data_IF_366335644280
#
_entry.id   IF_366335644280
#
_cell.length_a   1.000
_cell.length_b   1.000
_cell.length_c   1.000
_cell.angle_alpha   90.00
_cell.angle_beta   90.00
_cell.angle_gamma   90.00
#
_symmetry.space_group_name_H-M   'P 1'
#
loop_
_entity.id
_entity.type
_entity.pdbx_description
1 polymer ?
#
# COMPACT_ATOMS: atom_id res chain seq x y z
N UNK A 1 -12.56 17.01 10.88
CA UNK A 1 -12.07 16.32 9.39
C UNK A 1 -11.19 17.45 8.86
N UNK A 2 -11.06 18.44 9.26
CA UNK A 2 -9.94 19.64 8.97
C UNK A 2 -9.00 19.56 9.34
N UNK A 3 -9.00 18.54 10.81
CA UNK A 3 -7.31 18.70 11.21
C UNK A 3 -6.53 17.66 9.97
N UNK A 4 -6.77 17.02 9.90
CA UNK A 4 -6.65 15.81 9.24
C UNK A 4 -6.10 16.48 7.52
N UNK A 5 -6.89 16.97 7.02
CA UNK A 5 -6.82 17.30 5.41
C UNK A 5 -5.83 18.02 5.65
N UNK A 6 -5.06 19.53 6.56
CA UNK A 6 -4.74 20.54 7.03
C UNK A 6 -3.40 19.80 7.00
N UNK A 7 -3.04 18.05 8.02
CA UNK A 7 -2.03 17.59 8.37
C UNK A 7 -1.51 17.46 7.08
N UNK A 8 -2.19 16.58 6.53
CA UNK A 8 -1.70 15.81 5.02
C UNK A 8 -1.68 16.77 3.72
N UNK A 9 -2.27 17.89 4.01
CA UNK A 9 -1.68 18.60 3.40
C UNK A 9 -0.26 19.70 3.08
N UNK A 10 -0.27 20.31 4.23
CA UNK A 10 0.88 20.73 4.99
C UNK A 10 2.42 19.63 4.82
N UNK A 11 1.95 18.65 5.39
CA UNK A 11 3.34 17.36 5.39
C UNK A 11 2.74 16.08 4.52
N UNK A 12 2.76 15.75 3.63
CA UNK A 12 1.90 14.89 2.64
C UNK A 12 3.41 13.76 2.93
N UNK A 13 4.18 13.76 2.86
CA UNK A 13 5.44 12.94 3.36
C UNK A 13 5.56 11.96 4.99
N UNK A 14 5.95 12.95 5.57
CA UNK A 14 5.82 12.70 6.88
C UNK A 14 3.93 12.31 7.64
N UNK A 15 3.30 12.85 6.77
CA UNK A 15 1.76 12.17 7.25
C UNK A 15 1.95 10.42 6.82
N UNK A 16 2.40 10.16 5.38
CA UNK A 16 2.50 8.97 4.71
C UNK A 16 2.98 7.97 5.56
N UNK A 17 4.75 8.87 5.65
CA UNK A 17 5.92 7.97 6.82
C UNK A 17 4.64 7.17 7.86
N UNK A 18 4.06 7.96 8.85
CA UNK A 18 3.48 7.56 10.16
C UNK A 18 2.27 6.96 9.95
N UNK A 19 1.21 7.10 8.80
CA UNK A 19 0.44 6.67 8.53
C UNK A 19 0.72 4.92 8.10
N UNK A 20 1.80 5.26 7.47
CA UNK A 20 2.09 3.52 7.08
C UNK A 20 2.64 2.75 7.90
N UNK A 21 3.67 3.45 8.61
CA UNK A 21 4.18 2.99 10.18
C UNK A 21 3.34 2.29 11.03
N UNK A 22 2.29 3.05 11.28
CA UNK A 22 1.56 2.90 12.36
C UNK A 22 0.49 1.70 11.79
N UNK A 23 -0.30 1.87 10.49
CA UNK A 23 -0.88 0.98 9.95
C UNK A 23 -0.51 -0.25 9.39
N UNK A 24 0.72 -0.29 8.57
CA UNK A 24 1.37 -1.37 8.30
C UNK A 24 1.86 -2.61 8.89
N UNK A 25 2.77 -1.80 10.15
CA UNK A 25 2.71 -2.78 10.84
C UNK A 25 1.81 -3.60 12.04
N UNK A 26 0.91 -2.46 12.16
CA UNK A 26 -0.48 -3.04 12.83
C UNK A 26 -1.06 -4.25 12.08
N UNK A 27 -1.14 -3.91 10.68
CA UNK A 27 -1.71 -5.04 9.99
C UNK A 27 -1.12 -6.18 10.14
N UNK A 28 0.70 -6.46 9.82
CA UNK A 28 0.96 -7.52 10.08
C UNK A 28 0.79 -7.86 11.84
N UNK A 29 0.98 -7.34 12.75
CA UNK A 29 -0.08 -7.66 14.07
C UNK A 29 -1.23 -8.53 13.62
N UNK A 30 -2.13 -7.98 13.29
CA UNK A 30 -3.68 -8.64 13.17
C UNK A 30 -3.37 -9.97 12.26
N UNK A 31 -2.87 -9.71 11.66
CA UNK A 31 -2.08 -11.07 10.44
C UNK A 31 -2.29 -12.35 11.50
N UNK A 32 -1.00 -12.18 12.49
CA UNK A 32 -0.95 -13.13 13.16
C UNK A 32 -1.85 -13.46 14.33
N UNK A 33 -2.47 -12.58 14.75
CA UNK A 33 -3.43 -12.49 16.06
C UNK A 33 -4.72 -13.20 15.18
N UNK A 34 -4.98 -13.00 14.13
CA UNK A 34 -5.99 -14.32 13.53
C UNK A 34 -5.71 -15.39 13.17
N UNK A 35 -4.63 -16.03 12.52
CA UNK A 35 -3.94 -17.16 12.64
C UNK A 35 -3.70 -17.69 13.75
N UNK A 36 -3.52 -17.07 14.71
CA UNK A 36 -3.38 -17.55 16.19
C UNK A 36 -4.36 -17.56 17.12
N UNK A 37 -5.83 -16.79 16.88
CA UNK A 37 -6.63 -16.77 17.74
C UNK A 37 -6.60 -15.94 18.60
N UNK A 38 -5.59 -15.57 19.01
CA UNK A 38 -5.01 -14.58 20.24
C UNK A 38 -5.16 -13.81 20.02
N UNK A 39 -4.87 -12.81 21.15
CA UNK A 39 -4.02 -11.11 20.73
C UNK A 39 -2.89 -11.09 21.70
N UNK A 40 -1.83 -11.34 21.19
CA UNK A 40 -0.71 -11.51 22.18
C UNK A 40 0.81 -10.15 21.26
N UNK A 41 1.68 -9.31 21.47
CA UNK A 41 2.71 -9.10 20.81
C UNK A 41 3.94 -10.04 19.92
N UNK A 42 3.55 -10.44 18.63
CA UNK A 42 4.15 -11.29 17.60
C UNK A 42 5.28 -11.04 17.50
N UNK A 43 5.99 -9.92 17.57
CA UNK A 43 7.53 -9.72 17.41
C UNK A 43 8.04 -8.91 18.91
N UNK A 44 9.68 -8.93 18.86
CA UNK A 44 10.39 -8.20 19.75
C UNK A 44 10.35 -6.62 19.29
N UNK A 45 10.15 -5.69 20.75
CA UNK A 45 10.46 -4.39 20.38
C UNK A 45 11.58 -3.80 19.19
N UNK A 46 12.97 -4.15 19.26
CA UNK A 46 13.55 -4.06 18.07
C UNK A 46 12.76 -4.57 16.57
N UNK A 47 12.18 -5.88 15.93
CA UNK A 47 11.75 -6.14 14.76
C UNK A 47 10.30 -5.07 14.74
N UNK A 48 9.72 -5.10 15.55
CA UNK A 48 8.56 -4.08 15.57
C UNK A 48 9.12 -2.35 15.21
N UNK A 49 10.38 -2.22 15.67
CA UNK A 49 10.39 -0.36 14.87
C UNK A 49 11.09 -1.03 13.66
N UNK A 50 12.01 -1.72 13.34
CA UNK A 50 12.20 -2.46 12.33
C UNK A 50 11.18 -1.90 11.06
N UNK A 51 10.46 -2.90 11.06
CA UNK A 51 9.10 -3.26 10.67
C UNK A 51 8.37 -1.80 10.16
N UNK A 52 8.29 -0.91 11.65
CA UNK A 52 7.79 0.79 11.14
C UNK A 52 8.99 1.14 10.21
N UNK A 53 9.87 1.58 10.19
CA UNK A 53 11.17 1.60 9.52
C UNK A 53 11.13 1.26 8.03
N UNK A 54 10.75 0.02 7.85
CA UNK A 54 10.43 -0.59 6.34
C UNK A 54 9.01 0.31 5.80
N UNK A 55 8.15 0.08 6.46
CA UNK A 55 6.71 0.61 6.10
C UNK A 55 7.23 2.49 6.30
N UNK A 56 7.57 3.31 6.49
CA UNK A 56 8.18 4.45 6.58
C UNK A 56 8.70 4.74 4.84
N UNK A 57 10.12 3.59 4.78
CA UNK A 57 10.44 3.85 3.28
C UNK A 57 9.63 3.53 2.67
N UNK A 58 8.72 2.46 2.68
CA UNK A 58 7.94 2.45 1.88
C UNK A 58 6.60 2.94 1.48
N UNK A 59 6.20 4.08 2.38
CA UNK A 59 5.11 5.29 2.39
C UNK A 59 5.97 6.26 1.54
N UNK A 60 7.05 6.42 1.24
CA UNK A 60 7.79 7.35 0.31
C UNK A 60 7.79 6.87 -0.71
N UNK A 61 7.84 5.79 -1.24
CA UNK A 61 7.91 5.05 -2.77
C UNK A 61 6.52 5.25 -3.13
N UNK A 62 5.46 4.88 -2.24
CA UNK A 62 4.09 4.58 -2.35
C UNK A 62 3.74 6.23 -3.01
N UNK A 63 3.78 7.78 -1.86
CA UNK A 63 3.84 8.39 -2.43
C UNK A 63 3.99 8.76 -3.44
N UNK A 64 5.22 9.03 -3.88
CA UNK A 64 5.79 8.96 -5.08
C UNK A 64 5.37 8.61 -6.19
N UNK A 65 4.70 7.26 -6.09
CA UNK A 65 4.69 6.26 -7.15
C UNK A 65 2.85 6.89 -7.35
N UNK A 66 2.24 7.23 -6.77
CA UNK A 66 0.78 7.40 -6.39
C UNK A 66 0.71 8.84 -7.38
N UNK A 67 1.70 9.97 -6.93
CA UNK A 67 1.94 11.35 -7.64
C UNK A 67 2.56 11.30 -8.98
N UNK A 68 3.30 10.50 -9.36
CA UNK A 68 3.99 10.16 -10.76
C UNK A 68 3.11 9.15 -11.77
N UNK A 69 2.46 7.91 -11.22
CA UNK A 69 1.45 7.39 -12.07
C UNK A 69 0.36 8.55 -12.19
N UNK A 70 -0.24 9.46 -11.54
CA UNK A 70 -1.51 10.14 -12.19
C UNK A 70 -0.80 11.10 -13.56
N UNK A 71 0.12 11.84 -13.15
CA UNK A 71 0.72 12.25 -14.07
C UNK A 71 0.87 11.68 -15.02
N UNK A 72 1.81 10.20 -15.12
CA UNK A 72 1.68 9.25 -16.39
C UNK A 72 0.72 8.73 -17.21
N UNK A 73 -0.81 8.51 -16.33
CA UNK A 73 -2.08 8.77 -17.23
C UNK A 73 -2.43 9.85 -18.15
N UNK A 74 -2.03 11.08 -17.10
CA UNK A 74 -2.53 12.51 -18.00
C UNK A 74 -1.75 12.70 -19.09
N UNK A 75 -0.11 12.24 -18.75
CA UNK A 75 0.35 12.61 -20.29
C UNK A 75 0.15 11.47 -21.31
N UNK A 76 -0.18 10.46 -21.00
CA UNK A 76 -0.59 9.44 -22.13
C UNK A 76 -2.02 9.72 -22.73
N UNK A 77 -2.83 9.94 -21.97
CA UNK A 77 -4.33 10.49 -22.35
C UNK A 77 -4.19 11.97 -23.14
N UNK A 78 -3.20 12.77 -23.07
CA UNK A 78 -2.95 14.07 -24.00
C UNK A 78 -2.25 13.68 -25.05
N UNK A 79 -1.36 12.54 -25.38
CA UNK A 79 -0.90 12.46 -26.62
C UNK A 79 -1.79 10.98 -27.38
N UNK A 80 -2.71 10.87 -27.09
CA UNK A 80 -3.91 10.25 -27.50
C UNK A 80 -3.59 8.77 -27.41
N UNK A 81 -2.25 8.03 -26.43
CA UNK A 81 -2.21 6.84 -26.22
C UNK A 81 -3.22 6.16 -25.05
N UNK A 82 -3.58 6.85 -24.25
CA UNK A 82 -4.95 6.43 -23.94
C UNK A 82 -6.07 6.88 -24.23
N UNK A 83 -7.51 6.07 -24.17
CA UNK A 83 -8.40 6.87 -24.47
C UNK A 83 -9.36 8.08 -23.79
N UNK A 84 -9.75 9.18 -24.49
CA UNK A 84 -9.87 10.22 -23.60
C UNK A 84 -10.95 10.26 -22.12
N UNK A 85 -11.58 8.65 -22.34
CA UNK A 85 -12.44 8.36 -20.66
C UNK A 85 -11.49 8.09 -19.80
N UNK A 86 -10.00 8.28 -19.44
CA UNK A 86 -9.31 8.42 -18.91
C UNK A 86 -9.01 9.99 -18.49
N UNK A 87 -9.23 10.77 -19.03
CA UNK A 87 -8.57 11.83 -18.80
C UNK A 87 -9.57 12.66 -17.95
N UNK A 88 -10.79 12.20 -17.69
CA UNK A 88 -11.99 13.09 -16.96
C UNK A 88 -11.96 12.20 -15.42
N UNK A 89 -12.01 12.87 -14.62
CA UNK A 89 -12.16 13.01 -13.57
C UNK A 89 -13.52 11.71 -13.41
N UNK A 90 -13.35 10.35 -12.52
CA UNK A 90 -14.13 9.71 -12.42
C UNK A 90 -13.57 8.24 -12.23
N UNK A 91 -14.30 7.24 -12.18
CA UNK A 91 -13.99 5.63 -11.78
C UNK A 91 -13.04 4.82 -12.93
N UNK A 92 -13.40 5.63 -14.29
CA UNK A 92 -12.92 4.85 -15.12
C UNK A 92 -11.63 5.57 -15.07
N UNK A 93 -10.40 6.82 -14.79
CA UNK A 93 -9.85 6.98 -14.75
C UNK A 93 -8.92 6.68 -13.11
N UNK A 94 -9.65 6.55 -12.49
CA UNK A 94 -9.65 6.06 -11.04
C UNK A 94 -9.05 4.59 -11.04
N UNK A 95 -9.52 3.49 -11.99
CA UNK A 95 -9.08 2.37 -12.21
C UNK A 95 -7.85 2.26 -13.32
N UNK A 96 -7.83 3.24 -14.30
CA UNK A 96 -6.57 3.02 -15.09
C UNK A 96 -5.29 3.29 -14.47
N UNK A 97 -5.53 4.92 -13.53
CA UNK A 97 -4.19 4.70 -12.47
C UNK A 97 -4.59 3.71 -11.40
N UNK A 98 -5.03 2.88 -11.08
CA UNK A 98 -5.26 1.39 -10.49
C UNK A 98 -4.10 0.47 -11.07
N UNK A 99 -4.64 0.05 -12.20
CA UNK A 99 -4.08 -0.68 -13.22
C UNK A 99 -2.47 -0.39 -13.31
N UNK A 100 -2.15 0.65 -13.69
CA UNK A 100 -0.40 1.16 -13.82
C UNK A 100 -0.52 1.23 -12.37
N UNK A 101 -0.62 1.60 -11.25
CA UNK A 101 0.54 1.09 -10.56
C UNK A 101 0.72 -0.02 -9.61
N UNK A 102 -0.60 -0.75 -10.49
CA UNK A 102 -0.01 -2.22 -9.51
C UNK A 102 0.83 -2.89 -10.85
N UNK A 103 0.56 -3.07 -11.63
CA UNK A 103 1.41 -3.72 -12.23
C UNK A 103 2.58 -3.28 -12.66
N UNK A 104 2.72 -1.66 -13.24
CA UNK A 104 4.35 -1.43 -12.71
C UNK A 104 4.70 -1.23 -11.68
N UNK A 105 4.43 -0.79 -10.21
CA UNK A 105 5.04 -0.18 -8.97
C UNK A 105 4.65 -1.33 -8.44
N UNK A 106 3.47 -1.95 -8.29
CA UNK A 106 3.53 -3.17 -7.31
C UNK A 106 4.32 -4.15 -7.44
N UNK A 107 4.64 -4.07 -8.57
CA UNK A 107 5.39 -5.16 -8.14
C UNK A 107 6.90 -5.40 -7.81
N UNK A 108 7.54 -3.88 -7.98
CA UNK A 108 8.71 -3.25 -7.40
C UNK A 108 8.51 -3.92 -6.21
N UNK A 109 7.33 -3.11 -5.49
CA UNK A 109 6.81 -2.57 -4.24
C UNK A 109 6.98 -4.05 -3.27
N UNK A 110 6.51 -4.96 -3.65
CA UNK A 110 6.45 -6.33 -3.41
C UNK A 110 7.73 -6.90 -2.90
N UNK A 111 8.36 -6.93 -4.12
CA UNK A 111 9.64 -7.43 -3.85
C UNK A 111 10.69 -6.68 -3.15
N UNK A 112 10.78 -4.67 -3.27
CA UNK A 112 11.22 -4.53 -2.42
C UNK A 112 11.32 -4.14 -0.72
N UNK A 113 9.45 -4.59 -0.86
CA UNK A 113 9.39 -4.64 1.05
C UNK A 113 10.02 -5.95 1.22
N UNK A 114 10.13 -6.82 0.69
CA UNK A 114 10.68 -8.42 0.99
C UNK A 114 12.60 -8.47 1.65
N UNK A 115 13.15 -7.56 0.07
CA UNK A 115 14.09 -7.54 0.26
C UNK A 115 14.33 -6.64 1.16
N UNK A 116 13.73 -5.65 2.03
CA UNK A 116 13.39 -4.85 3.35
C UNK A 116 13.51 -5.28 4.42
N UNK A 117 12.67 -6.74 4.28
CA UNK A 117 11.45 -7.40 5.79
C UNK A 117 13.02 -8.02 5.58
N UNK A 118 13.77 -9.00 4.76
CA UNK A 118 15.09 -10.22 5.17
C UNK A 118 16.49 -9.49 5.27
N UNK A 119 16.73 -7.91 5.36
CA UNK A 119 17.95 -7.76 6.00
C UNK A 119 18.63 -7.79 7.28
N UNK A 120 17.01 -7.65 8.30
CA UNK A 120 16.96 -8.16 9.52
C UNK A 120 16.66 -9.22 10.36
N UNK A 121 16.05 -10.01 9.27
CA UNK A 121 15.86 -11.82 9.77
C UNK A 121 17.01 -12.40 9.05
N UNK A 122 17.41 -13.19 10.40
CA UNK A 122 18.44 -14.49 10.23
C UNK A 122 18.02 -15.56 9.24
N UNK A 123 16.90 -15.70 8.64
CA UNK A 123 16.62 -16.56 7.12
C UNK A 123 15.81 -15.36 6.60
N UNK A 124 16.19 -15.99 5.10
CA UNK A 124 15.58 -15.01 4.20
C UNK A 124 14.27 -15.40 3.75
N UNK A 125 12.98 -15.12 4.24
CA UNK A 125 12.08 -15.70 3.86
C UNK A 125 11.18 -15.49 2.20
N UNK A 126 11.61 -16.08 1.33
CA UNK A 126 10.87 -16.11 -0.18
C UNK A 126 9.56 -16.56 -0.16
N UNK A 127 8.97 -17.54 0.34
CA UNK A 127 7.88 -18.05 0.59
C UNK A 127 6.72 -17.43 0.35
N UNK A 128 5.52 -17.45 -0.47
CA UNK A 128 4.74 -16.99 -0.29
C UNK A 128 4.81 -15.68 -1.31
N UNK A 129 5.51 -15.02 -2.13
CA UNK A 129 6.45 -13.79 -2.65
C UNK A 129 4.93 -14.20 -4.35
N UNK A 130 4.88 -15.13 -4.68
CA UNK A 130 3.60 -15.56 -5.44
C UNK A 130 2.66 -14.77 -5.19
N UNK A 131 2.04 -15.42 -3.75
CA UNK A 131 0.72 -14.89 -3.42
C UNK A 131 0.71 -13.46 -3.84
N UNK A 132 2.10 -13.02 -3.42
CA UNK A 132 2.00 -11.48 -2.58
C UNK A 132 2.07 -10.76 -3.95
N UNK A 133 2.39 -11.28 -5.47
CA UNK A 133 2.69 -10.51 -6.80
C UNK A 133 1.03 -10.99 -7.15
N UNK A 134 0.27 -12.23 -6.48
CA UNK A 134 -0.77 -12.49 -7.16
C UNK A 134 -2.39 -11.54 -6.64
N UNK A 135 -2.10 -10.82 -5.72
CA UNK A 135 -2.83 -9.63 -4.67
C UNK A 135 -2.82 -8.73 -5.02
N UNK A 136 -1.66 -8.11 -6.11
CA UNK A 136 -1.78 -7.18 -7.02
C UNK A 136 -2.96 -7.23 -7.64
N UNK A 137 -3.38 -7.86 -8.44
CA UNK A 137 -4.11 -8.23 -9.42
C UNK A 137 -5.60 -8.19 -8.41
N UNK A 138 -6.03 -9.06 -7.48
CA UNK A 138 -6.98 -9.47 -7.12
C UNK A 138 -8.10 -8.76 -6.09
N UNK A 139 -6.73 -7.85 -5.27
CA UNK A 139 -7.14 -7.33 -3.88
C UNK A 139 -6.58 -5.37 -4.32
N UNK A 140 -5.38 -5.59 -4.86
CA UNK A 140 -4.97 -4.19 -4.74
C UNK A 140 -5.42 -3.19 -5.84
N UNK A 141 -6.02 -4.00 -6.92
CA UNK A 141 -6.40 -3.46 -8.29
C UNK A 141 -7.71 -2.69 -7.94
N UNK A 142 -8.65 -3.31 -7.29
CA UNK A 142 -9.86 -2.71 -6.64
C UNK A 142 -9.43 -1.89 -5.76
N UNK A 143 -8.84 -2.23 -4.79
CA UNK A 143 -8.56 -1.44 -3.35
C UNK A 143 -8.09 0.25 -3.85
N UNK A 144 -6.95 -0.09 -4.81
CA UNK A 144 -6.46 1.48 -5.57
C UNK A 144 -7.89 1.85 -6.22
N UNK A 145 -8.31 1.35 -6.85
CA UNK A 145 -9.85 1.94 -7.59
C UNK A 145 -10.43 2.93 -6.89
N UNK A 146 -10.66 2.27 -5.50
CA UNK A 146 -11.37 2.86 -4.96
C UNK A 146 -10.91 4.22 -3.86
N UNK A 147 -9.76 4.01 -3.53
CA UNK A 147 -8.44 4.77 -3.57
C UNK A 147 -8.40 6.12 -4.12
N UNK A 148 -8.37 5.32 -5.81
CA UNK A 148 -7.96 6.81 -6.96
C UNK A 148 -9.68 7.42 -6.84
N UNK A 149 -10.42 6.95 -6.31
CA UNK A 149 -11.84 7.32 -6.81
C UNK A 149 -12.38 8.33 -5.64
N UNK A 150 -11.58 8.59 -4.42
CA UNK A 150 -11.39 9.76 -3.62
C UNK A 150 -11.09 10.90 -3.59
N UNK A 151 -11.32 12.23 -3.38
CA UNK A 151 -10.31 13.43 -3.18
C UNK A 151 -8.96 12.60 -2.57
N UNK A 152 -7.73 13.70 -3.38
CA UNK A 152 -6.09 13.65 -2.97
C UNK A 152 -6.19 13.32 -1.51
N UNK A 153 -6.53 14.12 -0.51
CA UNK A 153 -6.26 14.14 0.50
C UNK A 153 -6.71 12.82 1.60
N UNK A 154 -7.61 11.79 1.04
CA UNK A 154 -7.93 10.88 1.68
C UNK A 154 -7.05 9.85 0.75
N UNK A 155 -6.73 9.85 0.03
CA UNK A 155 -6.02 8.43 -0.69
C UNK A 155 -4.90 7.76 -0.18
N UNK A 156 -4.16 8.68 0.70
CA UNK A 156 -2.72 7.82 1.38
C UNK A 156 -3.05 7.23 2.41
N UNK A 157 -4.15 8.02 3.27
CA UNK A 157 -5.16 6.93 4.84
C UNK A 157 -5.50 6.22 3.90
N UNK A 158 -6.64 6.17 2.96
CA UNK A 158 -7.04 4.35 2.96
C UNK A 158 -6.35 3.51 2.38
N UNK A 159 -4.56 3.64 1.73
CA UNK A 159 -3.97 3.10 1.28
C UNK A 159 -3.26 2.52 2.56
N UNK A 160 -3.21 3.36 3.58
CA UNK A 160 -2.52 2.59 4.57
C UNK A 160 -3.49 1.79 5.55
N UNK A 161 -4.75 2.23 5.43
CA UNK A 161 -6.01 1.20 6.16
C UNK A 161 -5.99 -0.37 5.07
N UNK A 162 -5.71 -0.47 3.80
CA UNK A 162 -5.78 -1.12 3.10
C UNK A 162 -4.29 -2.34 3.56
N UNK A 163 -3.35 -2.01 4.13
CA UNK A 163 -2.14 -2.05 4.96
C UNK A 163 -2.51 -3.53 5.75
N UNK A 164 -3.86 -3.05 6.89
CA UNK A 164 -4.72 -3.37 8.00
C UNK A 164 -5.39 -4.16 7.40
N UNK A 165 -6.81 -4.25 6.19
CA UNK A 165 -6.96 -4.90 5.55
C UNK A 165 -6.63 -6.51 5.27
N UNK A 166 -5.64 -5.94 4.20
CA UNK A 166 -4.64 -6.94 4.11
C UNK A 166 -4.37 -8.03 4.88
N UNK A 167 -3.75 -7.34 5.93
CA UNK A 167 -3.81 -8.11 7.02
C UNK A 167 -4.58 -9.29 7.94
N UNK A 168 -5.44 -8.74 7.84
CA UNK A 168 -6.63 -9.55 8.09
C UNK A 168 -7.67 -10.65 7.42
N UNK A 169 -6.92 -10.29 5.96
CA UNK A 169 -7.48 -11.06 4.84
C UNK A 169 -6.41 -12.17 4.82
N UNK A 170 -5.34 -11.98 4.62
CA UNK A 170 -4.15 -13.41 4.86
C UNK A 170 -4.27 -13.85 6.10
N UNK A 171 -4.80 -13.53 7.17
CA UNK A 171 -4.74 -13.90 8.48
C UNK A 171 -5.63 -14.82 8.31
N UNK A 172 -6.97 -14.70 7.96
CA UNK A 172 -7.86 -15.57 7.74
C UNK A 172 -7.68 -16.84 6.92
N UNK A 173 -6.82 -16.46 5.74
CA UNK A 173 -6.43 -17.44 5.00
C UNK A 173 -5.12 -18.37 5.07
N UNK A 174 -4.73 -17.76 6.28
CA UNK A 174 -3.51 -19.04 6.38
C UNK A 174 -3.71 -19.59 7.45
N UNK A 175 -5.06 -19.12 8.29
CA UNK A 175 -5.47 -20.27 9.16
C UNK A 175 -5.02 -22.06 9.40
N UNK A 176 -5.20 -22.74 10.17
CA UNK A 176 -5.25 -23.67 10.34
C UNK A 176 -6.73 -24.29 10.86
#
# INVERSE_FOLDING_TARGET
>A
MNWYINAVTQHPILTAIIQFAVLGTFGEIISKWIINKKVFMPFSFKIVLWKMAVWSILAVCIKYAFVGIKGYVSALTEHHLLPQAFAEKGIIRAFGISVLVNLQFGLFLVIFHRILDNLVLKEKNWKGLDKGMLSLLWFWIPAHTVTFSLPKEFQIGLAALWSVMLGVILGFFNRK
#
